data_IF_187709260575
#
_entry.id   IF_187709260575
#
_cell.length_a   1.000
_cell.length_b   1.000
_cell.length_c   1.000
_cell.angle_alpha   90.00
_cell.angle_beta   90.00
_cell.angle_gamma   90.00
#
_symmetry.space_group_name_H-M   'P 1'
#
loop_
_entity.id
_entity.type
_entity.pdbx_description
1 polymer ?
#
# COMPACT_ATOMS: atom_id res chain seq x y z
N UNK A 1 -10.86 12.08 -11.81
CA UNK A 1 -11.06 10.98 -12.11
C UNK A 1 -12.79 10.45 -11.43
N UNK A 2 -12.84 11.28 -9.90
CA UNK A 2 -14.19 11.54 -9.60
C UNK A 2 -15.36 12.04 -10.01
N UNK A 3 -14.82 13.55 -11.02
CA UNK A 3 -15.45 14.15 -11.95
C UNK A 3 -16.23 13.09 -12.99
N UNK A 4 -15.33 12.48 -14.21
CA UNK A 4 -15.54 11.21 -14.89
C UNK A 4 -16.62 10.36 -14.26
N UNK A 5 -16.11 9.61 -13.26
CA UNK A 5 -17.26 8.39 -12.43
C UNK A 5 -18.79 9.69 -11.86
N UNK A 6 -18.55 10.38 -11.92
CA UNK A 6 -20.15 11.28 -11.24
C UNK A 6 -20.61 11.24 -12.73
N UNK A 7 -20.07 11.64 -13.72
CA UNK A 7 -20.24 12.23 -15.34
C UNK A 7 -21.12 10.73 -15.88
N UNK A 8 -20.35 9.87 -15.63
CA UNK A 8 -20.60 8.20 -16.36
C UNK A 8 -22.20 7.95 -14.88
N UNK A 9 -22.25 8.30 -14.15
CA UNK A 9 -23.20 8.06 -13.26
C UNK A 9 -24.25 8.69 -13.39
N UNK A 10 -24.08 10.18 -14.16
CA UNK A 10 -25.46 10.73 -14.61
C UNK A 10 -25.93 10.25 -16.04
N UNK A 11 -25.53 9.67 -16.65
CA UNK A 11 -25.55 8.77 -17.91
C UNK A 11 -25.82 7.07 -17.73
N UNK A 12 -25.39 6.78 -17.07
CA UNK A 12 -25.92 5.08 -16.95
C UNK A 12 -25.92 4.85 -15.29
N UNK A 13 -27.18 4.16 -15.26
CA UNK A 13 -27.18 3.36 -13.95
C UNK A 13 -25.95 2.83 -13.30
N UNK A 14 -24.94 3.68 -12.97
CA UNK A 14 -24.15 2.53 -12.70
C UNK A 14 -23.85 2.83 -11.03
N UNK A 15 -23.44 2.06 -10.26
CA UNK A 15 -23.21 1.75 -8.86
C UNK A 15 -21.88 0.88 -8.78
N UNK A 16 -21.21 2.05 -8.44
CA UNK A 16 -19.61 1.71 -7.46
C UNK A 16 -19.14 1.90 -5.98
N UNK A 17 -18.94 0.81 -5.61
CA UNK A 17 -18.38 1.19 -4.19
C UNK A 17 -17.06 1.97 -3.66
N UNK A 18 -16.79 2.92 -3.52
CA UNK A 18 -16.10 3.58 -3.18
C UNK A 18 -15.05 3.07 -1.92
N UNK A 19 -13.94 2.98 -2.03
CA UNK A 19 -13.31 2.06 -0.54
C UNK A 19 -12.34 3.58 -0.41
N UNK A 20 -12.41 4.03 1.11
CA UNK A 20 -11.96 5.00 1.81
C UNK A 20 -10.59 4.75 2.44
N UNK A 21 -9.62 5.17 1.81
CA UNK A 21 -8.30 5.30 2.55
C UNK A 21 -7.71 6.38 3.36
N UNK A 22 -7.27 5.90 4.25
CA UNK A 22 -6.80 6.77 5.13
C UNK A 22 -5.34 7.08 5.46
N UNK A 23 -5.08 7.60 4.24
CA UNK A 23 -3.39 7.99 4.25
C UNK A 23 -3.47 8.50 5.11
N UNK A 24 -3.40 9.99 5.48
CA UNK A 24 -3.00 10.78 6.72
C UNK A 24 -2.80 9.44 8.03
N UNK A 25 -4.07 9.16 8.11
CA UNK A 25 -3.78 8.70 9.76
C UNK A 25 -3.06 7.53 9.78
N UNK A 26 -2.66 6.83 8.60
CA UNK A 26 -2.19 6.03 8.92
C UNK A 26 0.04 6.07 8.71
N UNK A 27 -0.04 7.41 8.00
CA UNK A 27 1.11 8.33 8.13
C UNK A 27 1.52 8.73 9.53
N UNK A 28 0.16 9.23 9.85
CA UNK A 28 0.51 9.84 11.42
C UNK A 28 0.65 8.16 12.58
N UNK A 29 0.44 7.31 12.25
CA UNK A 29 0.37 6.28 13.05
C UNK A 29 1.66 5.68 12.99
N UNK A 30 2.04 5.36 11.85
CA UNK A 30 3.39 5.19 11.13
C UNK A 30 4.45 5.93 12.22
N UNK A 31 4.49 7.24 11.94
CA UNK A 31 5.34 8.29 12.57
C UNK A 31 5.69 8.20 13.85
N UNK A 32 4.40 7.91 14.31
CA UNK A 32 4.27 7.36 16.19
C UNK A 32 4.64 6.01 16.44
N UNK A 33 4.98 5.31 15.62
CA UNK A 33 5.50 4.02 16.27
C UNK A 33 6.51 3.83 15.52
N UNK A 34 7.16 4.38 14.97
CA UNK A 34 8.44 4.57 14.24
C UNK A 34 9.19 5.53 14.07
N UNK A 35 9.28 6.68 15.31
CA UNK A 35 9.62 7.82 15.27
C UNK A 35 10.88 8.01 14.67
N UNK A 36 12.24 7.02 14.67
CA UNK A 36 13.40 6.98 13.99
C UNK A 36 13.09 6.75 12.67
N UNK A 37 11.95 6.84 11.77
CA UNK A 37 11.57 7.16 9.70
C UNK A 37 12.42 7.68 9.33
N UNK A 38 13.10 7.15 8.22
CA UNK A 38 13.45 8.56 7.42
C UNK A 38 13.21 8.69 6.16
N UNK A 39 12.29 7.02 5.80
CA UNK A 39 12.11 6.68 4.35
C UNK A 39 11.17 6.02 5.03
N UNK A 40 9.98 6.19 3.58
CA UNK A 40 8.81 5.23 3.75
C UNK A 40 9.06 4.65 2.06
N UNK A 41 8.83 3.38 2.77
CA UNK A 41 8.82 2.05 1.32
C UNK A 41 7.33 1.76 1.38
N UNK A 42 6.78 2.25 -0.13
CA UNK A 42 5.59 2.26 -0.45
C UNK A 42 5.63 0.73 -1.53
N UNK A 43 4.86 -0.03 -1.21
CA UNK A 43 4.48 -1.28 -1.58
C UNK A 43 3.56 -1.67 -2.70
N UNK A 44 3.77 -2.03 -3.70
CA UNK A 44 2.51 -2.23 -4.54
C UNK A 44 2.85 -2.88 -5.81
N UNK A 45 1.32 -3.33 -7.00
CA UNK A 45 1.74 -3.32 -7.81
C UNK A 45 1.96 -2.20 -8.65
N UNK A 46 1.95 -2.48 -10.09
CA UNK A 46 2.03 -1.44 -10.73
C UNK A 46 0.59 -0.60 -12.04
N UNK A 47 -0.35 -1.81 -11.33
CA UNK A 47 -2.05 -1.32 -11.71
C UNK A 47 -2.77 0.30 -11.75
N UNK A 48 -3.19 0.96 -12.32
CA UNK A 48 -3.43 2.28 -12.27
C UNK A 48 -4.17 2.14 -10.69
N UNK A 49 -4.94 1.73 -10.21
CA UNK A 49 -5.32 1.92 -8.68
C UNK A 49 -4.28 2.43 -7.64
N UNK A 50 -2.90 1.59 -8.36
CA UNK A 50 -1.53 1.83 -7.55
C UNK A 50 -1.14 3.06 -7.76
N UNK A 51 -0.67 3.33 -9.50
CA UNK A 51 -0.39 4.63 -9.44
C UNK A 51 -1.23 6.02 -8.47
N UNK A 52 -2.66 5.96 -8.80
CA UNK A 52 -3.19 6.81 -8.52
C UNK A 52 -2.90 6.73 -6.34
N UNK A 53 -3.10 5.68 -5.53
CA UNK A 53 -2.88 5.68 -4.24
C UNK A 53 -1.41 6.14 -4.06
N UNK A 54 -0.53 5.65 -4.83
CA UNK A 54 0.76 6.60 -4.97
C UNK A 54 1.18 7.91 -4.68
N UNK A 55 0.62 8.60 -5.62
CA UNK A 55 0.44 9.85 -6.01
C UNK A 55 0.10 10.72 -5.14
N UNK A 56 -1.61 10.05 -4.19
CA UNK A 56 -1.90 10.57 -3.50
C UNK A 56 -0.70 10.59 -1.88
N UNK A 57 -0.50 9.16 -1.43
CA UNK A 57 0.62 9.25 -0.72
C UNK A 57 1.66 10.03 -1.02
N UNK A 58 2.28 10.24 -1.96
CA UNK A 58 3.40 11.37 -2.07
C UNK A 58 3.01 12.73 -1.92
N UNK A 59 2.11 13.04 -2.53
CA UNK A 59 1.05 14.30 -2.15
C UNK A 59 1.30 14.68 -0.41
N UNK A 60 0.61 14.07 0.15
CA UNK A 60 0.51 14.07 1.68
C UNK A 60 1.89 13.91 2.35
N UNK A 61 2.69 13.08 1.77
CA UNK A 61 4.04 13.00 2.55
C UNK A 61 4.78 14.36 2.10
N UNK A 62 4.44 15.01 1.20
CA UNK A 62 5.33 16.11 0.36
C UNK A 62 4.86 16.99 1.72
N UNK A 63 3.25 17.54 1.90
CA UNK A 63 2.57 18.40 2.70
C UNK A 63 3.05 18.75 3.63
N UNK A 64 2.99 17.29 4.59
CA UNK A 64 3.16 16.84 5.94
C UNK A 64 4.41 16.13 6.55
N UNK A 65 5.03 16.06 5.91
CA UNK A 65 6.10 15.11 6.37
C UNK A 65 7.30 15.42 5.27
N UNK A 66 7.82 16.55 5.41
CA UNK A 66 9.17 16.51 3.85
C UNK A 66 10.17 16.53 4.11
N UNK A 67 10.64 16.07 5.39
CA UNK A 67 11.70 15.53 5.57
C UNK A 67 12.21 13.97 5.52
N UNK A 68 11.09 13.01 4.97
CA UNK A 68 10.62 11.50 4.49
C UNK A 68 10.97 11.61 3.24
N UNK A 69 11.88 10.35 2.97
CA UNK A 69 11.94 10.35 1.56
C UNK A 69 11.17 9.00 1.49
N UNK A 70 10.40 9.05 -0.05
CA UNK A 70 9.08 8.23 0.01
C UNK A 70 10.04 7.70 -1.28
N UNK A 71 10.09 6.13 -1.02
CA UNK A 71 10.57 5.30 -2.34
C UNK A 71 9.60 4.66 -2.59
N UNK A 72 9.19 3.62 -3.87
CA UNK A 72 8.15 2.81 -4.54
C UNK A 72 9.00 1.58 -4.94
N UNK A 73 8.69 0.33 -3.97
CA UNK A 73 8.74 -0.65 -4.65
C UNK A 73 7.66 -1.31 -5.22
N UNK A 74 7.92 -1.33 -6.52
CA UNK A 74 6.99 -1.82 -7.57
C UNK A 74 7.20 -2.98 -8.00
N UNK A 75 6.21 -3.66 -8.46
CA UNK A 75 5.86 -4.95 -9.13
C UNK A 75 6.35 -5.17 -10.45
N UNK A 76 6.43 -3.94 -11.09
CA UNK A 76 7.31 -3.67 -12.19
C UNK A 76 8.78 -3.90 -12.49
N UNK A 77 9.14 -3.36 -11.55
CA UNK A 77 10.72 -3.32 -11.23
C UNK A 77 11.07 -4.32 -10.38
N UNK A 78 10.48 -5.14 -9.17
CA UNK A 78 10.46 -6.22 -8.33
C UNK A 78 10.30 -7.45 -8.36
N UNK A 79 10.77 -8.59 -8.47
CA UNK A 79 10.04 -9.27 -8.76
C UNK A 79 10.06 -10.00 -6.90
N UNK A 80 8.99 -10.80 -6.50
CA UNK A 80 8.72 -11.43 -5.28
C UNK A 80 9.92 -11.68 -4.15
N UNK A 81 10.96 -12.37 -4.89
CA UNK A 81 12.05 -12.84 -4.27
C UNK A 81 12.79 -11.36 -3.93
N UNK A 82 13.47 -10.47 -5.09
CA UNK A 82 13.71 -9.45 -4.58
C UNK A 82 13.38 -8.28 -3.89
N UNK A 83 11.78 -8.29 -3.77
CA UNK A 83 11.28 -7.21 -3.00
C UNK A 83 11.18 -8.00 -1.76
N UNK A 84 11.07 -9.37 -1.03
CA UNK A 84 11.35 -9.80 -0.16
C UNK A 84 13.01 -9.87 0.90
N UNK A 85 13.73 -9.91 -0.40
CA UNK A 85 15.13 -9.48 -0.17
C UNK A 85 15.31 -7.88 0.42
N UNK A 86 15.14 -6.88 -0.56
CA UNK A 86 15.07 -5.60 -0.21
C UNK A 86 14.26 -5.24 1.45
N UNK A 87 12.86 -5.79 1.36
CA UNK A 87 12.07 -5.74 2.97
C UNK A 87 12.99 -5.66 3.62
N UNK A 88 13.70 -7.41 3.95
CA UNK A 88 14.27 -7.57 4.94
C UNK A 88 15.85 -6.65 5.28
N UNK A 89 16.37 -6.39 3.89
CA UNK A 89 17.31 -5.34 4.51
C UNK A 89 17.06 -3.90 4.92
N UNK A 90 15.77 -3.87 5.46
CA UNK A 90 15.27 -2.55 6.03
C UNK A 90 15.49 -2.63 7.22
N UNK A 91 15.71 -1.77 8.12
CA UNK A 91 15.79 -1.75 9.44
C UNK A 91 14.46 -0.35 9.90
N UNK A 92 14.61 0.14 11.21
CA UNK A 92 13.60 0.76 11.80
C UNK A 92 13.31 2.16 11.48
N UNK A 93 14.35 2.33 10.29
CA UNK A 93 15.23 3.99 9.86
C UNK A 93 13.93 4.28 8.54
N UNK A 94 13.38 2.45 8.36
CA UNK A 94 12.33 2.63 6.46
C UNK A 94 10.97 2.12 7.53
N UNK A 95 9.80 3.39 7.16
CA UNK A 95 8.56 2.43 7.35
C UNK A 95 8.17 1.63 5.81
N UNK A 96 7.61 1.00 6.63
CA UNK A 96 6.83 0.12 5.55
C UNK A 96 5.08 0.13 5.19
N UNK A 97 4.61 0.55 4.18
CA UNK A 97 3.46 0.90 3.69
C UNK A 97 3.02 0.07 2.29
N UNK A 98 2.25 -1.47 2.58
CA UNK A 98 1.78 -2.29 1.82
C UNK A 98 -0.03 -1.72 1.28
N UNK A 99 0.14 -1.93 -0.01
CA UNK A 99 -0.91 -1.72 -0.62
C UNK A 99 -1.48 -2.70 -1.40
N UNK A 100 -1.07 -3.01 -2.68
CA UNK A 100 -0.99 -4.27 -3.20
C UNK A 100 0.08 -4.55 -3.57
N UNK A 101 -0.33 -6.46 -4.32
CA UNK A 101 0.69 -6.84 -5.43
C UNK A 101 -0.17 -8.31 -5.60
N UNK A 102 -0.10 -7.94 -7.04
CA UNK A 102 -0.73 -8.68 -7.93
C UNK A 102 0.01 -9.47 -8.77
N UNK A 103 0.05 -10.89 -8.40
CA UNK A 103 0.42 -11.87 -9.99
C UNK A 103 -0.05 -12.03 -11.27
N UNK A 104 0.51 -11.50 -12.47
CA UNK A 104 0.07 -11.54 -13.46
C UNK A 104 -0.88 -13.16 -13.33
N UNK A 105 -1.95 -13.05 -14.34
CA UNK A 105 -2.81 -13.94 -14.50
C UNK A 105 -2.45 -15.08 -14.95
N UNK A 106 -1.33 -15.72 -15.08
CA UNK A 106 -0.77 -16.61 -15.79
C UNK A 106 -0.99 -18.09 -14.90
N UNK A 107 -1.60 -17.71 -13.99
CA UNK A 107 -1.42 -18.70 -12.65
C UNK A 107 -2.61 -19.14 -11.87
N UNK A 108 -3.96 -19.52 -12.76
CA UNK A 108 -5.14 -19.83 -11.91
C UNK A 108 -5.40 -20.05 -10.43
N UNK A 109 -4.71 -21.28 -10.04
CA UNK A 109 -4.30 -21.04 -8.81
C UNK A 109 -4.24 -20.37 -7.63
N UNK A 110 -3.95 -18.64 -7.68
CA UNK A 110 -3.43 -18.34 -6.93
C UNK A 110 -4.15 -17.01 -6.59
N UNK A 111 -4.84 -16.83 -6.57
CA UNK A 111 -6.25 -15.98 -5.94
C UNK A 111 -6.04 -15.72 -4.18
N UNK A 112 -5.66 -17.09 -4.03
CA UNK A 112 -5.10 -17.31 -2.96
C UNK A 112 -4.02 -16.75 -2.29
N UNK A 113 -2.90 -16.48 -3.28
CA UNK A 113 -1.33 -15.81 -3.04
C UNK A 113 -1.38 -14.04 -2.70
N UNK A 114 -2.28 -13.28 -3.25
CA UNK A 114 -2.62 -11.81 -3.07
C UNK A 114 -2.59 -11.89 -1.67
N UNK A 115 -3.30 -12.36 -0.61
CA UNK A 115 -3.64 -12.32 0.47
C UNK A 115 -2.56 -12.92 0.92
N UNK A 116 -1.64 -13.47 1.13
CA UNK A 116 -0.74 -14.27 1.57
C UNK A 116 0.45 -13.71 1.06
N UNK A 117 0.92 -12.62 -0.14
CA UNK A 117 1.78 -11.97 0.25
C UNK A 117 1.98 -10.65 1.34
N UNK A 118 1.08 -10.46 1.63
CA UNK A 118 0.96 -9.02 3.09
C UNK A 118 1.74 -9.76 4.04
N UNK A 119 1.14 -11.79 4.51
CA UNK A 119 1.58 -12.36 5.26
C UNK A 119 3.16 -12.30 5.38
N UNK A 120 3.69 -13.02 3.95
CA UNK A 120 4.65 -13.36 3.68
C UNK A 120 5.72 -12.12 4.20
N UNK A 121 5.27 -11.21 3.57
CA UNK A 121 6.41 -9.82 4.23
C UNK A 121 6.61 -9.30 5.66
N UNK A 122 5.43 -9.48 6.41
CA UNK A 122 5.35 -9.77 7.75
C UNK A 122 6.90 -10.45 8.48
N UNK A 123 6.90 -11.72 7.75
CA UNK A 123 7.39 -12.74 8.24
C UNK A 123 8.99 -12.15 7.65
N UNK A 124 9.23 -11.68 6.96
CA UNK A 124 10.62 -11.17 6.31
C UNK A 124 10.86 -9.79 6.98
N UNK A 125 10.20 -9.15 7.17
CA UNK A 125 10.50 -7.42 7.80
C UNK A 125 10.74 -7.35 9.26
N UNK A 126 12.06 -6.64 9.46
CA UNK A 126 12.16 -6.18 10.48
C UNK A 126 11.37 -4.72 11.65
N UNK A 127 10.24 -4.53 10.72
CA UNK A 127 10.05 -3.05 11.47
C UNK A 127 8.05 -4.16 10.96
N UNK A 128 7.15 -3.07 11.39
CA UNK A 128 5.78 -3.38 11.26
C UNK A 128 4.87 -2.50 9.87
N UNK A 129 4.60 -3.69 9.38
CA UNK A 129 3.82 -3.63 8.24
C UNK A 129 2.85 -2.99 8.02
N UNK A 130 2.85 -1.81 7.67
CA UNK A 130 1.37 -1.02 7.23
C UNK A 130 0.44 -1.12 6.40
N UNK A 131 -0.93 -0.72 6.39
CA UNK A 131 -1.47 -1.02 4.94
C UNK A 131 -2.57 0.13 4.85
N UNK A 132 -2.98 0.27 3.36
CA UNK A 132 -4.38 1.27 3.23
C UNK A 132 -5.21 0.46 2.96
N UNK A 133 -5.30 -1.07 3.11
CA UNK A 133 -6.31 -1.95 3.02
C UNK A 133 -7.30 -2.22 3.98
N UNK A 134 -8.14 -2.83 4.04
CA UNK A 134 -8.72 -3.29 5.31
C UNK A 134 -8.44 -5.03 5.04
N UNK A 135 -7.22 -5.43 6.04
CA UNK A 135 -6.62 -6.30 6.17
C UNK A 135 -7.00 -6.84 7.53
N UNK A 136 -6.58 -8.20 7.88
CA UNK A 136 -7.22 -8.86 9.09
C UNK A 136 -5.93 -8.57 9.97
N UNK A 137 -6.38 -7.86 11.48
CA UNK A 137 -5.12 -7.32 11.99
C UNK A 137 -4.60 -8.76 12.49
N UNK A 138 -4.89 -10.04 12.55
CA UNK A 138 -4.42 -11.20 13.21
C UNK A 138 -3.25 -11.75 12.07
N UNK A 139 -2.90 -10.89 10.89
CA UNK A 139 -2.34 -11.06 9.82
C UNK A 139 -1.05 -10.77 10.26
N UNK A 140 -0.70 -9.77 11.35
CA UNK A 140 0.15 -8.95 11.66
C UNK A 140 0.14 -7.73 10.90
N UNK A 141 -0.65 -6.66 10.22
CA UNK A 141 -0.83 -5.87 9.62
C UNK A 141 -1.39 -4.55 10.85
N UNK A 142 -0.93 -2.89 10.63
CA UNK A 142 -1.68 -1.86 11.31
C UNK A 142 -1.92 -1.10 10.14
N UNK A 143 -2.89 -0.57 10.38
CA UNK A 143 -3.70 0.85 9.63
C UNK A 143 -4.79 -0.01 8.55
N UNK A 144 -5.14 0.65 8.03
CA UNK A 144 -6.53 0.12 6.77
C UNK A 144 -7.36 1.20 6.58
N UNK A 145 -8.07 0.79 5.29
CA UNK A 145 -9.26 1.23 4.95
C UNK A 145 -10.76 0.34 5.23
N UNK A 146 -11.97 1.10 5.13
CA UNK A 146 -13.28 0.84 4.96
C UNK A 146 -13.26 1.08 3.82
N UNK A 147 -14.86 0.20 3.29
CA UNK A 147 -15.61 0.55 2.20
C UNK A 147 -16.94 0.86 2.74
N UNK A 148 -17.36 1.90 2.02
CA UNK A 148 -18.83 3.08 2.32
C UNK A 148 -19.72 2.93 0.82
#
# INVERSE_FOLDING_TARGET
HITTIKELQKHYNITFLEQKLYIKETLRLMRALQPEMKNIAFISDSLYMSHMVFSKVEKTVRQHYPDLKLIWLSQRELDLEQLLDTVSSYDKSTGLLYFSWHKPQQMPSHSFLADNIGKTLTGFANSPLFTLKDLHPQDGYFGGGYYV
#
